data_IF_893914338690
#
_entry.id   IF_893914338690
#
_cell.length_a   1.000
_cell.length_b   1.000
_cell.length_c   1.000
_cell.angle_alpha   90.00
_cell.angle_beta   90.00
_cell.angle_gamma   90.00
#
_symmetry.space_group_name_H-M   'P 1'
#
loop_
_entity.id
_entity.type
_entity.pdbx_description
1 polymer ?
#
# COMPACT_ATOMS: atom_id res chain seq x y z
N UNK A 1 -18.92 -11.23 -14.83
CA UNK A 1 -19.37 -10.27 -14.07
C UNK A 1 -19.11 -10.14 -12.64
N UNK A 2 -19.40 -11.26 -11.77
CA UNK A 2 -19.22 -12.04 -10.31
C UNK A 2 -17.74 -11.44 -9.93
N UNK A 3 -17.15 -12.12 -10.31
CA UNK A 3 -15.12 -11.94 -10.08
C UNK A 3 -14.96 -10.98 -9.89
N UNK A 4 -15.08 -9.82 -10.72
CA UNK A 4 -15.03 -8.69 -10.97
C UNK A 4 -15.30 -7.42 -9.97
N UNK A 5 -16.19 -7.37 -9.62
CA UNK A 5 -16.63 -7.26 -8.47
C UNK A 5 -16.18 -7.47 -7.23
N UNK A 6 -15.88 -8.56 -6.91
CA UNK A 6 -15.01 -9.41 -6.10
C UNK A 6 -13.81 -9.28 -5.92
N UNK A 7 -13.13 -8.87 -6.78
CA UNK A 7 -11.68 -8.46 -6.80
C UNK A 7 -11.80 -6.69 -6.56
N UNK A 8 -12.10 -5.97 -6.67
CA UNK A 8 -12.56 -4.58 -6.27
C UNK A 8 -12.80 -4.64 -5.08
N UNK A 9 -13.85 -4.81 -4.59
CA UNK A 9 -13.85 -5.08 -2.95
C UNK A 9 -12.51 -5.18 -2.37
N UNK A 10 -12.17 -6.65 -2.75
CA UNK A 10 -10.86 -7.22 -2.09
C UNK A 10 -9.60 -6.21 -2.14
N UNK A 11 -9.52 -5.72 -3.32
CA UNK A 11 -8.39 -4.61 -3.38
C UNK A 11 -9.02 -3.10 -2.57
N UNK A 12 -10.05 -2.87 -2.52
CA UNK A 12 -10.91 -1.54 -1.40
C UNK A 12 -10.36 -1.84 -0.19
N UNK A 13 -10.86 -3.48 0.13
CA UNK A 13 -10.76 -3.88 1.79
C UNK A 13 -9.08 -3.83 1.94
N UNK A 14 -7.90 -4.11 0.92
CA UNK A 14 -6.68 -4.19 1.02
C UNK A 14 -6.25 -2.80 1.06
N UNK A 15 -6.57 -1.41 0.41
CA UNK A 15 -6.16 -0.06 0.65
C UNK A 15 -6.73 0.44 2.24
N UNK A 16 -7.93 -0.16 2.86
CA UNK A 16 -8.10 0.50 3.83
C UNK A 16 -7.42 -0.54 5.37
N UNK A 17 -7.60 -1.61 5.30
CA UNK A 17 -6.37 -2.37 5.89
C UNK A 17 -4.86 -1.46 5.80
N UNK A 18 -4.07 -1.37 4.64
CA UNK A 18 -2.85 -0.49 4.83
C UNK A 18 -2.95 0.71 5.34
N UNK A 19 -4.60 1.16 4.85
CA UNK A 19 -4.03 2.62 5.59
C UNK A 19 -4.11 2.72 6.91
N UNK A 20 -5.12 1.87 7.65
CA UNK A 20 -5.41 1.48 9.18
C UNK A 20 -4.13 1.32 9.51
N UNK A 21 -3.35 0.59 8.99
CA UNK A 21 -1.97 0.28 9.17
C UNK A 21 -0.70 1.39 9.35
N UNK A 22 -0.79 1.76 8.04
CA UNK A 22 0.25 3.24 7.80
C UNK A 22 -0.08 4.50 8.93
N UNK A 23 -1.17 4.55 9.22
CA UNK A 23 -1.51 5.36 10.31
C UNK A 23 -1.74 5.03 12.00
N UNK A 24 -1.75 3.77 12.21
CA UNK A 24 -1.49 2.98 13.58
C UNK A 24 -0.43 2.83 13.72
N UNK A 25 0.62 2.37 13.34
CA UNK A 25 1.52 1.35 13.15
C UNK A 25 2.86 1.95 12.92
N UNK A 26 2.76 2.45 11.83
CA UNK A 26 4.12 3.10 10.96
C UNK A 26 4.51 4.11 11.83
N UNK A 27 4.34 5.00 12.53
CA UNK A 27 4.63 6.54 13.05
C UNK A 27 5.54 5.61 14.05
N UNK A 28 5.26 4.71 14.76
CA UNK A 28 5.30 4.03 16.25
C UNK A 28 6.86 3.35 15.54
N UNK A 29 6.74 2.26 14.72
CA UNK A 29 7.81 1.04 13.75
C UNK A 29 8.94 2.61 13.19
N UNK A 30 8.69 4.03 12.58
CA UNK A 30 9.86 4.59 12.04
C UNK A 30 10.69 5.67 13.32
N UNK A 31 9.27 5.83 14.77
CA UNK A 31 10.42 6.02 15.64
C UNK A 31 11.56 4.91 16.38
N UNK A 32 10.78 3.88 16.75
CA UNK A 32 11.79 2.96 16.85
C UNK A 32 13.09 2.76 16.04
N UNK A 33 13.10 2.69 15.18
CA UNK A 33 14.05 2.51 14.06
C UNK A 33 14.98 3.86 13.75
N UNK A 34 14.23 4.77 13.78
CA UNK A 34 15.34 6.53 14.05
C UNK A 34 16.16 6.19 15.41
N UNK A 35 15.27 6.13 16.16
CA UNK A 35 16.01 5.97 17.65
C UNK A 35 17.68 4.70 17.57
N UNK A 36 17.46 3.71 17.10
CA UNK A 36 18.39 2.64 16.64
C UNK A 36 19.83 2.82 16.12
N UNK A 37 18.92 4.02 14.78
CA UNK A 37 19.81 4.23 13.72
C UNK A 37 20.01 5.72 13.27
N UNK A 38 20.21 6.66 14.33
CA UNK A 38 20.07 8.24 14.16
C UNK A 38 20.90 8.65 13.10
N UNK A 39 22.21 7.67 12.42
CA UNK A 39 22.70 8.47 11.21
C UNK A 39 22.43 7.73 10.17
N UNK A 40 22.02 6.76 10.27
CA UNK A 40 21.24 6.17 8.80
C UNK A 40 20.79 6.87 7.92
N UNK A 41 21.34 6.81 6.78
CA UNK A 41 20.66 7.50 4.99
C UNK A 41 19.08 7.04 5.40
N UNK A 42 18.68 5.87 5.39
CA UNK A 42 17.51 5.51 5.29
C UNK A 42 16.40 5.07 6.50
N UNK A 43 17.00 5.87 7.92
CA UNK A 43 15.96 6.35 8.58
C UNK A 43 16.16 7.63 8.40
N UNK A 44 16.35 8.78 7.74
CA UNK A 44 16.22 10.08 7.59
C UNK A 44 14.74 10.11 6.45
N UNK A 45 15.34 9.17 5.29
CA UNK A 45 14.28 9.01 4.47
C UNK A 45 12.56 8.68 4.71
N UNK A 46 12.90 7.97 6.13
CA UNK A 46 11.56 7.18 6.39
C UNK A 46 10.27 8.07 6.83
N UNK A 47 10.75 9.37 7.74
CA UNK A 47 9.64 9.74 8.19
C UNK A 47 8.96 10.78 6.56
N UNK A 48 9.52 11.26 6.14
CA UNK A 48 8.99 11.97 4.86
C UNK A 48 7.86 10.12 4.10
N UNK A 49 8.16 9.30 4.14
CA UNK A 49 7.89 8.34 3.33
C UNK A 49 6.63 7.63 4.01
N UNK A 50 6.87 7.69 5.46
CA UNK A 50 5.72 7.13 6.30
C UNK A 50 4.21 8.10 6.21
N UNK A 51 5.38 9.62 6.78
CA UNK A 51 3.73 10.40 6.23
C UNK A 51 3.08 11.16 5.44
N UNK A 52 3.94 10.64 3.87
CA UNK A 52 3.22 10.71 2.55
C UNK A 52 2.59 9.52 1.96
N UNK A 53 2.53 8.56 2.67
CA UNK A 53 1.91 7.78 2.15
C UNK A 53 0.72 7.67 2.86
N UNK A 54 0.13 8.04 4.03
CA UNK A 54 -0.95 8.13 4.41
C UNK A 54 -2.23 9.01 3.49
N UNK A 55 -1.95 10.34 3.04
CA UNK A 55 -2.77 11.18 2.34
C UNK A 55 -2.60 10.66 1.19
N UNK A 56 -1.66 9.69 0.48
CA UNK A 56 -1.68 8.92 -1.02
C UNK A 56 -2.52 7.71 -0.73
N UNK A 57 -2.59 7.20 0.07
CA UNK A 57 -3.88 5.80 0.16
C UNK A 57 -5.30 6.50 0.14
N UNK A 58 -5.26 7.97 1.45
CA UNK A 58 -6.46 8.25 1.72
C UNK A 58 -7.17 8.73 -0.11
N UNK A 59 -6.51 9.35 -0.51
CA UNK A 59 -6.78 9.74 -1.74
C UNK A 59 -7.12 8.60 -3.17
N UNK A 60 -6.14 7.46 -3.17
CA UNK A 60 -6.38 6.55 -3.60
C UNK A 60 -8.17 5.64 -2.82
N UNK A 61 -8.39 5.44 -2.24
CA UNK A 61 -9.42 5.54 -1.21
C UNK A 61 -10.56 6.00 -2.35
N UNK A 62 -10.25 7.09 -1.68
CA UNK A 62 -11.76 8.33 -2.27
C UNK A 62 -11.79 8.25 -3.26
N UNK A 63 -10.94 8.21 -4.67
CA UNK A 63 -11.15 8.14 -6.41
C UNK A 63 -11.58 7.11 -6.53
N UNK A 64 -10.82 5.46 -5.64
CA UNK A 64 -11.75 4.36 -6.30
C UNK A 64 -12.87 4.36 -5.56
N UNK A 65 -13.46 4.75 -4.96
CA UNK A 65 -14.75 4.98 -4.40
C UNK A 65 -15.88 5.79 -5.45
N UNK A 66 -15.45 6.84 -5.52
CA UNK A 66 -15.73 8.01 -6.48
C UNK A 66 -16.05 8.18 -7.08
N UNK A 67 -14.45 7.44 -8.61
CA UNK A 67 -14.81 7.60 -9.84
C UNK A 67 -13.91 6.02 -10.11
N UNK A 68 -14.74 5.23 -10.92
CA UNK A 68 -13.95 3.72 -11.13
C UNK A 68 -13.22 4.21 -12.62
N UNK A 69 -12.62 5.52 -13.20
CA UNK A 69 -11.44 5.39 -14.35
C UNK A 69 -10.57 4.30 -14.59
N UNK A 70 -10.39 3.33 -15.28
CA UNK A 70 -9.25 2.68 -15.35
C UNK A 70 -7.86 2.73 -14.70
N UNK A 71 -7.39 4.42 -15.19
CA UNK A 71 -5.85 4.43 -14.52
C UNK A 71 -5.65 4.43 -13.06
N UNK A 72 -6.82 4.30 -12.31
CA UNK A 72 -6.93 4.36 -10.82
C UNK A 72 -6.46 2.92 -10.87
N UNK A 73 -7.07 1.98 -10.82
CA UNK A 73 -6.31 0.53 -11.07
C UNK A 73 -4.82 0.31 -11.61
N UNK A 74 -4.23 0.76 -12.39
CA UNK A 74 -2.71 1.01 -12.84
C UNK A 74 -2.46 1.88 -11.46
N UNK A 75 -2.72 3.14 -11.04
CA UNK A 75 -1.94 3.84 -9.74
C UNK A 75 -2.07 2.80 -8.94
N UNK A 76 -2.87 2.11 -8.42
CA UNK A 76 -3.45 1.45 -7.07
C UNK A 76 -2.27 -0.01 -7.58
N UNK A 77 -2.33 -0.52 -8.44
CA UNK A 77 -1.04 -1.50 -8.69
C UNK A 77 0.26 -1.33 -8.52
N UNK A 78 0.53 0.12 -9.31
CA UNK A 78 1.79 0.28 -9.18
C UNK A 78 2.73 1.06 -7.53
N UNK A 79 1.27 1.30 -7.10
CA UNK A 79 1.71 2.44 -5.57
C UNK A 79 1.79 1.24 -4.88
N UNK A 80 0.38 -0.28 -4.90
CA UNK A 80 1.12 -1.41 -4.20
C UNK A 80 2.56 -2.17 -4.59
N UNK A 81 3.02 -2.21 -6.01
CA UNK A 81 4.19 -2.30 -6.15
C UNK A 81 5.07 -2.03 -5.04
N UNK A 82 5.32 -0.50 -5.02
CA UNK A 82 6.25 0.53 -4.46
C UNK A 82 6.21 0.05 -3.11
N UNK A 83 4.49 -0.03 -1.89
CA UNK A 83 4.70 -0.30 -0.78
C UNK A 83 5.43 -1.35 -0.31
N UNK A 84 5.29 -2.51 -1.10
CA UNK A 84 5.79 -3.68 -0.95
C UNK A 84 7.11 -4.02 -0.93
N UNK A 85 8.07 -3.71 -2.41
CA UNK A 85 9.31 -3.00 -2.38
C UNK A 85 9.85 -3.03 -1.01
N UNK A 86 9.22 -1.31 -0.67
CA UNK A 86 10.02 -0.67 0.16
C UNK A 86 9.82 -1.56 1.44
N UNK A 87 8.87 -2.44 2.02
CA UNK A 87 8.75 -2.98 3.13
C UNK A 87 9.79 -4.42 3.37
N UNK A 88 10.20 -4.89 1.85
CA UNK A 88 10.97 -6.14 1.68
C UNK A 88 12.44 -5.53 2.00
N UNK A 89 12.46 -4.52 1.41
CA UNK A 89 13.48 -3.61 1.68
C UNK A 89 14.29 -3.46 3.15
N UNK A 90 13.78 -2.83 3.95
CA UNK A 90 14.39 -2.73 4.94
C UNK A 90 14.81 -3.64 6.08
N UNK A 91 13.93 -5.28 5.84
CA UNK A 91 14.72 -6.32 6.75
C UNK A 91 16.15 -6.46 6.27
N UNK A 92 16.24 -6.43 4.26
CA UNK A 92 17.24 -6.82 3.35
C UNK A 92 18.91 -5.60 4.52
N UNK A 93 17.92 -4.83 4.50
CA UNK A 93 19.34 -3.63 5.13
C UNK A 93 19.34 -3.72 6.70
N UNK A 94 18.80 -4.57 7.15
CA UNK A 94 19.28 -4.71 8.61
C UNK A 94 18.11 -3.89 9.56
N UNK A 95 17.12 -3.15 8.95
CA UNK A 95 16.15 -2.28 9.88
C UNK A 95 15.34 -2.88 10.28
N UNK A 96 15.24 -3.51 11.04
CA UNK A 96 14.09 -4.36 11.39
C UNK A 96 12.53 -3.08 12.36
N UNK A 97 11.72 -2.93 11.83
CA UNK A 97 10.50 -2.66 12.19
C UNK A 97 9.66 -3.46 13.25
N UNK A 98 9.98 -4.71 13.66
CA UNK A 98 9.41 -5.15 14.41
C UNK A 98 8.41 -6.00 13.45
N UNK A 99 7.27 -7.31 14.23
CA UNK A 99 6.32 -7.56 13.34
C UNK A 99 5.82 -6.92 12.51
N UNK A 100 5.95 -5.75 12.65
CA UNK A 100 5.03 -4.52 11.42
C UNK A 100 4.78 -5.10 10.29
N UNK A 101 6.28 -5.79 9.58
CA UNK A 101 6.37 -5.95 7.97
C UNK A 101 5.45 -7.43 7.86
N UNK A 102 5.48 -8.00 8.47
CA UNK A 102 5.07 -9.71 8.17
C UNK A 102 3.18 -9.26 8.34
N UNK A 103 2.91 -8.07 8.68
CA UNK A 103 1.31 -7.98 8.52
C UNK A 103 1.44 -7.12 7.08
N UNK A 104 1.86 -6.46 6.84
CA UNK A 104 1.61 -5.13 6.09
C UNK A 104 2.00 -5.35 4.36
N UNK A 105 3.14 -6.50 4.31
CA UNK A 105 3.29 -7.53 3.47
C UNK A 105 1.83 -7.81 2.15
N UNK A 106 1.22 -8.85 3.31
CA UNK A 106 0.43 -9.25 2.39
C UNK A 106 -1.07 -8.22 1.83
N UNK A 107 -1.12 -6.99 2.73
CA UNK A 107 -2.39 -6.19 2.17
C UNK A 107 -1.37 -4.93 0.93
N UNK A 108 -0.49 -5.29 0.98
CA UNK A 108 0.15 -3.88 0.21
C UNK A 108 0.35 -4.70 -1.26
N UNK A 109 0.96 -6.21 -1.19
CA UNK A 109 1.03 -7.44 -2.32
C UNK A 109 -0.94 -7.60 -2.64
N UNK A 110 -1.76 -7.76 -2.09
CA UNK A 110 -3.23 -7.57 -2.04
C UNK A 110 -3.90 -5.93 -2.42
N UNK A 111 -3.42 -4.77 -2.85
CA UNK A 111 -3.33 -4.09 -3.19
C UNK A 111 -2.86 -4.18 -4.63
N UNK A 112 -1.68 -4.70 -4.96
CA UNK A 112 -0.87 -4.73 -6.46
C UNK A 112 -1.66 -5.91 -7.17
N UNK A 113 -2.04 -7.29 -6.54
CA UNK A 113 -2.72 -8.49 -7.08
C UNK A 113 -3.87 -8.24 -7.45
N UNK A 114 -5.02 -7.73 -6.67
CA UNK A 114 -6.81 -7.16 -6.61
C UNK A 114 -6.52 -6.07 -7.68
N UNK A 115 -5.54 -5.28 -7.55
CA UNK A 115 -5.53 -4.19 -8.86
C UNK A 115 -5.33 -4.61 -10.58
N UNK A 116 -3.90 -5.55 -9.98
CA UNK A 116 -3.79 -6.27 -11.57
C UNK A 116 -5.02 -7.38 -12.13
N UNK A 117 -5.63 -7.97 -11.07
CA UNK A 117 -6.42 -8.87 -11.40
C UNK A 117 -8.29 -7.94 -11.90
N UNK A 118 -8.53 -6.94 -11.34
CA UNK A 118 -9.23 -5.98 -11.94
C UNK A 118 -9.09 -5.31 -12.78
N UNK A 119 -7.90 -4.73 -13.40
CA UNK A 119 -7.95 -4.39 -14.72
C UNK A 119 -8.02 -5.61 -15.58
N UNK A 120 -7.58 -6.71 -15.54
CA UNK A 120 -7.53 -7.74 -16.48
C UNK A 120 -9.06 -8.20 -16.93
N UNK A 121 -9.88 -7.55 -15.82
CA UNK A 121 -11.55 -7.87 -15.93
C UNK A 121 -12.01 -6.66 -15.91
N UNK A 122 -11.48 -5.77 -16.38
CA UNK A 122 -11.73 -4.00 -16.50
C UNK A 122 -12.88 -4.12 -17.97
N UNK A 123 -12.49 -4.63 -18.68
CA UNK A 123 -13.33 -4.97 -20.09
C UNK A 123 -14.54 -5.49 -19.90
N UNK A 124 -14.77 -6.47 -18.86
CA UNK A 124 -15.91 -6.72 -18.41
C UNK A 124 -16.88 -5.98 -17.49
N UNK A 125 -16.25 -5.02 -17.21
CA UNK A 125 -16.88 -4.17 -16.01
C UNK A 125 -17.56 -2.84 -16.89
N UNK A 126 -17.63 -2.88 -17.81
CA UNK A 126 -18.38 -2.33 -19.26
C UNK A 126 -18.10 -0.44 -18.96
N UNK A 127 -16.44 -0.44 -18.50
CA UNK A 127 -16.29 0.89 -18.20
C UNK A 127 -15.06 0.92 -19.11
N UNK A 128 -15.47 1.01 -20.58
CA UNK A 128 -14.31 1.80 -21.90
C UNK A 128 -14.32 3.61 -21.35
#
# INVERSE_FOLDING_TARGET
MKRAKTYYYAMLVALCLRLFWAVVFEPHGMQRVMAAFPDHPVSLSLRPVVYTQIPLLTALIVLSVLKKPAWIFKLNLVVGCILTAMIIYMPITGLNQGIGPAFVIPFSLGIALFSLLTIRHADQLGEA
#
